data_IF_188723340192
#
_entry.id   IF_188723340192
#
_cell.length_a   1.000
_cell.length_b   1.000
_cell.length_c   1.000
_cell.angle_alpha   90.00
_cell.angle_beta   90.00
_cell.angle_gamma   90.00
#
_symmetry.space_group_name_H-M   'P 1'
#
loop_
_entity.id
_entity.type
_entity.pdbx_description
1 polymer ?
#
# COMPACT_ATOMS: atom_id res chain seq x y z
N UNK A 1 -26.27 -1.26 -15.40
CA UNK A 1 -25.06 -1.29 -14.68
C UNK A 1 -23.68 -1.13 -15.91
N UNK A 2 -23.48 0.26 -15.37
CA UNK A 2 -22.43 1.00 -16.58
C UNK A 2 -21.07 1.02 -15.95
N UNK A 3 -20.04 0.16 -16.28
CA UNK A 3 -18.83 -0.18 -16.05
C UNK A 3 -18.10 1.48 -17.09
N UNK A 4 -17.75 1.82 -15.84
CA UNK A 4 -16.94 3.63 -16.38
C UNK A 4 -15.43 3.37 -16.98
N UNK A 5 -15.23 3.35 -18.05
CA UNK A 5 -13.64 3.50 -19.06
C UNK A 5 -13.17 4.31 -18.32
N UNK A 6 -11.89 4.38 -17.83
CA UNK A 6 -11.37 5.70 -17.06
C UNK A 6 -9.62 5.65 -18.12
N UNK A 7 -9.80 6.57 -18.82
CA UNK A 7 -8.65 6.90 -19.61
C UNK A 7 -7.70 7.54 -18.26
N UNK A 8 -6.34 6.68 -18.37
CA UNK A 8 -5.27 7.28 -17.81
C UNK A 8 -4.28 7.32 -18.12
N UNK A 9 -3.54 8.62 -18.21
CA UNK A 9 -1.77 9.32 -18.93
C UNK A 9 -1.08 8.55 -17.72
N UNK A 10 -0.12 7.02 -18.14
CA UNK A 10 1.02 6.92 -17.39
C UNK A 10 2.09 6.84 -18.37
N UNK A 11 3.46 7.83 -17.69
CA UNK A 11 4.79 7.34 -18.60
C UNK A 11 4.59 7.99 -19.80
N UNK A 12 3.20 9.00 -20.24
CA UNK A 12 2.99 9.44 -21.40
C UNK A 12 2.21 8.59 -22.64
N UNK A 13 1.69 7.59 -22.07
CA UNK A 13 1.06 6.52 -22.81
C UNK A 13 -0.16 6.46 -21.86
N UNK A 14 -1.50 6.53 -22.68
CA UNK A 14 -2.95 6.59 -22.24
C UNK A 14 -2.95 5.23 -22.34
N UNK A 15 -3.89 5.17 -20.99
CA UNK A 15 -4.42 3.21 -21.03
C UNK A 15 -5.84 3.48 -20.44
N UNK A 16 -6.55 2.85 -20.90
CA UNK A 16 -8.13 2.95 -20.55
C UNK A 16 -8.35 1.48 -20.41
N UNK A 17 -8.70 2.01 -18.45
CA UNK A 17 -8.75 1.07 -17.71
C UNK A 17 -10.35 0.72 -17.24
N UNK A 18 -10.47 -0.46 -17.34
CA UNK A 18 -12.25 -0.29 -16.82
C UNK A 18 -12.05 -0.59 -14.84
N UNK A 19 -12.59 0.74 -14.53
CA UNK A 19 -12.76 0.94 -13.36
C UNK A 19 -14.52 0.03 -12.73
N UNK A 20 -14.14 -0.80 -11.93
CA UNK A 20 -15.63 -1.20 -11.28
C UNK A 20 -16.88 -0.36 -10.85
N UNK A 21 -18.09 -0.36 -10.43
CA UNK A 21 -18.83 0.53 -10.09
C UNK A 21 -18.56 0.62 -8.67
N UNK A 22 -18.16 2.33 -8.25
CA UNK A 22 -17.93 2.62 -7.24
C UNK A 22 -16.16 2.47 -6.99
N UNK A 23 -15.13 1.66 -7.39
CA UNK A 23 -14.11 1.67 -7.67
C UNK A 23 -12.96 3.03 -8.52
N UNK A 24 -13.50 3.82 -9.10
CA UNK A 24 -13.07 4.80 -9.42
C UNK A 24 -12.35 6.02 -9.23
N UNK A 25 -12.80 5.91 -7.44
CA UNK A 25 -11.59 6.86 -6.81
C UNK A 25 -10.53 6.04 -6.06
N UNK A 26 -10.58 4.52 -5.93
CA UNK A 26 -9.81 3.78 -5.77
C UNK A 26 -8.42 4.40 -6.60
N UNK A 27 -9.15 3.65 -7.87
CA UNK A 27 -8.39 3.88 -9.16
C UNK A 27 -7.38 4.80 -9.55
N UNK A 28 -8.12 6.10 -9.06
CA UNK A 28 -7.40 7.63 -9.31
C UNK A 28 -6.50 7.79 -8.04
N UNK A 29 -6.44 7.24 -7.34
CA UNK A 29 -5.74 7.15 -5.83
C UNK A 29 -4.49 6.57 -6.13
N UNK A 30 -4.87 5.22 -7.08
CA UNK A 30 -3.69 3.78 -7.38
C UNK A 30 -2.58 4.79 -8.10
N UNK A 31 -3.41 5.00 -9.39
CA UNK A 31 -2.29 5.79 -11.04
C UNK A 31 -1.65 6.98 -9.85
N UNK A 32 -2.36 8.10 -8.95
CA UNK A 32 -1.82 8.88 -8.03
C UNK A 32 -0.35 8.50 -7.54
N UNK A 33 -0.34 7.34 -6.53
CA UNK A 33 0.76 6.46 -6.18
C UNK A 33 1.88 5.83 -6.95
N UNK A 34 1.09 5.21 -8.18
CA UNK A 34 1.87 5.10 -9.51
C UNK A 34 2.49 6.39 -10.21
N UNK A 35 2.00 7.32 -10.33
CA UNK A 35 2.89 8.07 -11.05
C UNK A 35 4.05 9.03 -9.44
N UNK A 36 3.86 9.11 -8.63
CA UNK A 36 4.70 9.33 -7.70
C UNK A 36 5.61 8.41 -7.18
N UNK A 37 5.54 7.18 -7.54
CA UNK A 37 6.73 6.02 -7.33
C UNK A 37 7.46 5.90 -8.54
N UNK A 38 7.04 6.73 -10.12
CA UNK A 38 7.52 6.68 -11.06
C UNK A 38 8.77 7.76 -11.14
N UNK A 39 7.84 8.56 -10.79
CA UNK A 39 8.59 10.30 -10.41
C UNK A 39 9.99 9.54 -9.35
N UNK A 40 10.36 9.43 -8.12
CA UNK A 40 10.91 8.88 -7.44
C UNK A 40 11.75 8.39 -7.92
N UNK A 41 11.66 6.83 -8.54
CA UNK A 41 11.86 6.22 -8.94
C UNK A 41 13.04 6.53 -10.24
N UNK A 42 12.52 7.55 -10.96
CA UNK A 42 13.13 8.14 -12.28
C UNK A 42 14.43 9.07 -12.00
N UNK A 43 14.53 10.28 -10.55
CA UNK A 43 15.38 10.38 -9.89
C UNK A 43 15.94 9.92 -9.53
N UNK A 44 15.84 8.67 -8.48
CA UNK A 44 16.75 7.95 -8.21
C UNK A 44 17.84 6.99 -8.85
N UNK A 45 17.47 6.93 -10.62
CA UNK A 45 17.40 6.17 -11.42
C UNK A 45 17.58 6.48 -12.97
N UNK A 46 17.87 7.54 -12.76
CA UNK A 46 17.73 8.63 -14.61
C UNK A 46 18.09 7.84 -15.71
N UNK A 47 18.78 7.02 -15.63
CA UNK A 47 19.04 6.21 -16.71
C UNK A 47 18.37 4.70 -17.02
N UNK A 48 16.94 4.67 -16.81
CA UNK A 48 16.28 3.79 -16.35
C UNK A 48 14.53 4.88 -17.01
N UNK A 49 14.36 4.28 -18.31
CA UNK A 49 13.33 4.76 -19.10
C UNK A 49 11.83 3.73 -19.49
N UNK A 50 10.77 4.00 -20.32
CA UNK A 50 9.61 3.30 -19.97
C UNK A 50 9.15 1.93 -19.26
N UNK A 51 9.51 0.91 -19.68
CA UNK A 51 9.19 -0.12 -19.08
C UNK A 51 9.97 -0.91 -18.22
N UNK A 52 11.47 -0.68 -18.12
CA UNK A 52 12.19 -0.84 -16.95
C UNK A 52 11.73 -0.02 -15.60
N UNK A 53 11.73 0.92 -16.12
CA UNK A 53 11.13 2.32 -15.19
C UNK A 53 9.89 2.05 -14.46
N UNK A 54 8.61 0.93 -15.21
CA UNK A 54 7.79 1.13 -14.48
C UNK A 54 7.83 -0.23 -14.25
N UNK A 55 8.06 -0.94 -14.73
CA UNK A 55 8.72 -2.83 -13.51
C UNK A 55 9.40 -2.52 -12.19
N UNK A 56 10.35 -1.21 -12.51
CA UNK A 56 10.92 -1.40 -10.76
C UNK A 56 10.53 -0.10 -10.06
N UNK A 57 9.11 0.97 -10.18
CA UNK A 57 8.14 1.73 -9.85
C UNK A 57 6.77 0.58 -9.22
N UNK A 58 6.79 -0.51 -9.92
CA UNK A 58 5.75 -1.41 -9.15
C UNK A 58 6.20 -2.14 -8.55
N UNK A 59 8.27 -2.94 -8.28
CA UNK A 59 8.51 -3.32 -7.53
C UNK A 59 8.25 -2.97 -6.30
N UNK A 60 9.17 -1.72 -6.43
CA UNK A 60 8.82 -0.69 -5.28
C UNK A 60 7.72 -0.67 -4.23
N UNK A 61 6.86 -0.34 -4.99
CA UNK A 61 5.77 -0.42 -4.67
C UNK A 61 4.98 -1.41 -3.43
N UNK A 62 5.46 -2.84 -4.29
CA UNK A 62 5.30 -3.89 -3.92
C UNK A 62 6.07 -4.00 -2.88
N UNK A 63 7.11 -3.72 -2.34
CA UNK A 63 8.41 -3.93 -1.64
C UNK A 63 7.87 -2.89 -0.29
N UNK A 64 7.53 -1.61 -0.58
CA UNK A 64 6.82 -0.63 0.50
C UNK A 64 5.76 -1.51 1.11
N UNK A 65 4.63 -1.94 0.24
CA UNK A 65 3.53 -2.84 0.86
C UNK A 65 3.83 -3.81 1.81
N UNK A 66 4.75 -4.86 1.41
CA UNK A 66 5.19 -5.70 2.44
C UNK A 66 5.71 -5.14 3.37
N UNK A 67 6.39 -4.27 3.58
CA UNK A 67 7.11 -3.40 4.73
C UNK A 67 6.09 -2.69 5.63
N UNK A 68 4.74 -2.36 5.34
CA UNK A 68 4.28 -1.25 5.89
C UNK A 68 3.59 -2.68 6.70
N UNK A 69 3.22 -4.08 6.36
CA UNK A 69 2.14 -5.34 6.85
C UNK A 69 3.14 -6.04 7.57
N UNK A 70 4.09 -5.95 7.32
CA UNK A 70 5.64 -6.33 8.21
C UNK A 70 5.68 -5.56 9.85
N UNK A 71 5.49 -4.53 9.66
CA UNK A 71 5.59 -3.52 10.45
C UNK A 71 3.98 -3.17 11.01
N UNK A 72 2.94 -3.34 10.32
CA UNK A 72 1.95 -3.46 11.21
C UNK A 72 1.67 -5.08 12.01
N UNK A 73 1.88 -6.07 11.95
CA UNK A 73 1.82 -7.09 12.46
C UNK A 73 3.13 -7.31 13.58
N UNK A 74 4.44 -6.48 13.90
CA UNK A 74 5.18 -6.11 14.76
C UNK A 74 4.24 -5.33 15.67
N UNK A 75 3.40 -4.22 14.59
CA UNK A 75 2.66 -3.60 16.33
C UNK A 75 1.59 -4.32 16.60
N UNK A 76 0.95 -5.13 16.13
CA UNK A 76 -0.28 -6.15 17.03
C UNK A 76 0.03 -6.95 17.87
N UNK A 77 1.88 -7.57 17.41
CA UNK A 77 2.26 -8.30 18.50
C UNK A 77 2.52 -7.96 19.31
N UNK A 78 3.06 -6.80 19.46
CA UNK A 78 3.15 -5.91 20.68
C UNK A 78 2.19 -5.21 21.61
N UNK A 79 1.05 -4.85 20.80
CA UNK A 79 -0.15 -4.39 21.73
C UNK A 79 -0.82 -5.73 22.09
N UNK A 80 -0.73 -6.97 21.58
CA UNK A 80 -1.16 -8.26 22.15
C UNK A 80 -0.51 -8.77 23.32
N UNK A 81 0.76 -8.45 23.11
CA UNK A 81 1.63 -8.36 24.50
C UNK A 81 1.83 -7.92 25.73
N UNK A 82 1.56 -6.38 25.61
CA UNK A 82 0.78 -5.60 26.36
C UNK A 82 -0.50 -5.71 27.03
N UNK A 83 -1.95 -6.41 26.33
CA UNK A 83 -2.95 -6.67 26.83
C UNK A 83 -3.00 -8.11 27.97
N UNK A 84 -2.18 -8.72 27.20
CA UNK A 84 -1.77 -10.21 28.01
C UNK A 84 -1.35 -9.63 29.25
N UNK A 85 -0.19 -9.08 29.65
CA UNK A 85 0.49 -8.46 30.51
C UNK A 85 -0.45 -8.04 31.57
N UNK A 86 -1.80 -7.31 30.85
CA UNK A 86 -2.33 -6.04 31.67
C UNK A 86 -3.57 -6.95 31.93
N UNK A 87 -4.02 -7.99 31.38
CA UNK A 87 -5.11 -9.10 31.73
C UNK A 87 -4.45 -9.99 33.02
N UNK A 88 -3.36 -10.03 32.97
CA UNK A 88 -2.52 -11.31 33.69
C UNK A 88 -2.39 -10.45 35.19
N UNK A 89 -1.96 -9.09 35.34
CA UNK A 89 -1.93 -8.09 36.40
C UNK A 89 -3.52 -7.91 37.28
N UNK A 90 -4.58 -7.81 36.21
CA UNK A 90 -5.68 -7.78 36.65
C UNK A 90 -6.39 -9.02 37.42
N UNK A 91 -6.14 -10.29 36.54
CA UNK A 91 -6.58 -11.69 37.09
C UNK A 91 -5.78 -12.19 38.43
N UNK A 92 -4.37 -11.72 38.47
CA UNK A 92 -3.71 -11.76 40.06
C UNK A 92 -4.14 -10.50 41.17
N UNK A 93 -4.53 -9.87 40.50
CA UNK A 93 -5.41 -8.86 42.00
C UNK A 93 -6.72 -8.65 41.74
N UNK A 94 -7.38 -9.18 41.04
CA UNK A 94 -8.95 -10.08 41.29
C UNK A 94 -9.12 -11.30 42.09
N UNK A 95 -7.91 -12.23 41.51
CA UNK A 95 -7.96 -13.69 42.17
C UNK A 95 -7.43 -13.75 43.53
N UNK A 96 -7.28 -12.68 44.25
CA UNK A 96 -6.66 -12.95 45.46
C UNK A 96 -8.49 -12.39 46.82
N UNK A 97 -8.15 -14.13 47.37
CA UNK A 97 -8.73 -13.51 48.62
C UNK A 97 -7.87 -13.02 49.49
#
# INVERSE_FOLDING_TARGET
MSEGIKVVSILGEDYSIKAPAGEEKTLMHAVTLLKASLATTKKKYPTLIGDKLLVLAALNLCAEQIEMQQAHQQELDRYQEQVSATVDVIAKAIGTP
#
